data_IF_017521525068
#
_entry.id   IF_017521525068
#
_cell.length_a   1.000
_cell.length_b   1.000
_cell.length_c   1.000
_cell.angle_alpha   90.00
_cell.angle_beta   90.00
_cell.angle_gamma   90.00
#
_symmetry.space_group_name_H-M   'P 1'
#
loop_
_entity.id
_entity.type
_entity.pdbx_description
1 polymer ?
#
# COMPACT_ATOMS: atom_id res chain seq x y z
N UNK A 1 -6.14 6.96 27.47
CA UNK A 1 -5.88 7.75 28.37
C UNK A 1 -5.82 7.79 29.61
N UNK A 2 -4.84 8.54 30.22
CA UNK A 2 -4.38 8.59 31.75
C UNK A 2 -5.81 9.53 32.82
N UNK A 3 -6.03 8.08 33.70
CA UNK A 3 -7.20 9.10 34.98
C UNK A 3 -6.39 9.17 35.89
N UNK A 4 -6.94 10.13 36.69
CA UNK A 4 -6.08 10.41 38.13
C UNK A 4 -7.16 9.75 39.09
N UNK A 5 -6.82 8.73 40.03
CA UNK A 5 -7.74 7.95 40.88
C UNK A 5 -7.80 9.06 41.58
N UNK A 6 -7.40 9.98 41.86
CA UNK A 6 -7.57 11.06 43.41
C UNK A 6 -8.13 12.42 43.13
N UNK A 7 -8.49 12.81 41.67
CA UNK A 7 -8.89 14.30 41.42
C UNK A 7 -10.01 13.71 40.11
N UNK A 8 -10.12 12.72 39.59
CA UNK A 8 -10.84 11.87 38.16
C UNK A 8 -10.74 12.69 37.19
N UNK A 9 -9.89 13.34 36.92
CA UNK A 9 -9.41 14.24 35.89
C UNK A 9 -8.87 13.03 35.23
N UNK A 10 -8.88 13.36 33.87
CA UNK A 10 -8.59 12.81 32.68
C UNK A 10 -7.27 12.98 31.48
N UNK A 11 -6.06 12.90 31.42
CA UNK A 11 -5.33 13.37 30.01
C UNK A 11 -5.19 12.72 29.02
N UNK A 12 -5.00 12.96 27.85
CA UNK A 12 -4.61 12.71 26.54
C UNK A 12 -3.36 12.37 25.91
N UNK A 13 -2.40 12.98 26.76
CA UNK A 13 -1.10 12.32 26.65
C UNK A 13 -0.64 12.00 27.95
N UNK A 14 0.70 10.85 27.45
CA UNK A 14 1.08 10.10 28.98
C UNK A 14 1.57 11.34 29.68
N UNK A 15 1.33 11.27 30.60
CA UNK A 15 1.73 11.82 32.31
C UNK A 15 1.98 10.74 33.26
N UNK A 16 3.00 11.10 33.78
CA UNK A 16 3.54 10.09 34.75
C UNK A 16 2.75 10.56 35.93
N UNK A 17 2.92 11.88 36.23
CA UNK A 17 1.59 12.47 37.61
C UNK A 17 0.69 13.32 37.29
N UNK A 18 -0.62 13.69 37.61
CA UNK A 18 -1.64 14.34 37.71
C UNK A 18 -1.15 15.49 38.23
N UNK A 19 -1.11 16.58 37.02
CA UNK A 19 -0.33 18.10 37.56
C UNK A 19 -1.73 18.71 38.37
N UNK A 20 -2.43 18.61 38.70
CA UNK A 20 -3.90 19.17 39.66
C UNK A 20 -3.23 18.51 41.35
N UNK A 21 -3.01 17.21 41.70
CA UNK A 21 -2.80 16.87 42.78
C UNK A 21 -1.35 15.82 43.17
N UNK A 22 -0.57 15.71 42.18
CA UNK A 22 0.56 15.21 41.70
C UNK A 22 0.53 13.59 42.10
N UNK A 23 -0.94 13.02 42.02
CA UNK A 23 -0.76 11.77 42.12
C UNK A 23 -0.29 10.50 41.15
N UNK A 24 0.20 9.40 40.92
CA UNK A 24 0.37 8.81 39.77
C UNK A 24 -0.61 8.70 39.06
N UNK A 25 -1.01 8.74 38.04
CA UNK A 25 -1.35 8.65 37.19
C UNK A 25 -1.55 6.84 36.50
N UNK A 26 -2.64 6.10 36.58
CA UNK A 26 -2.87 4.87 35.68
C UNK A 26 -3.21 5.14 34.64
N UNK A 27 -2.98 3.71 33.67
CA UNK A 27 -3.11 4.34 31.97
C UNK A 27 -4.43 3.06 32.60
N UNK A 28 -5.77 4.25 32.09
CA UNK A 28 -7.01 3.45 31.86
C UNK A 28 -7.29 3.41 31.01
N UNK A 29 -8.05 2.27 30.60
CA UNK A 29 -8.98 2.12 29.23
C UNK A 29 -10.08 2.83 28.90
N UNK A 30 -10.43 4.50 28.70
CA UNK A 30 -11.92 5.37 28.84
C UNK A 30 -13.01 4.32 28.03
N UNK A 31 -14.41 4.36 28.78
CA UNK A 31 -15.24 3.51 27.90
C UNK A 31 -15.72 4.53 26.76
N UNK A 32 -17.03 4.24 26.36
CA UNK A 32 -17.25 4.80 25.14
C UNK A 32 -17.48 6.22 25.20
N UNK A 33 -16.54 7.14 23.76
CA UNK A 33 -16.76 8.26 23.90
C UNK A 33 -18.60 8.58 22.73
N UNK A 34 -19.38 9.85 23.13
CA UNK A 34 -19.71 10.53 22.23
C UNK A 34 -19.43 11.37 21.35
N UNK A 35 -19.52 11.68 20.15
CA UNK A 35 -19.51 12.99 19.65
C UNK A 35 -20.38 13.88 19.92
N UNK A 36 -19.79 14.98 20.51
CA UNK A 36 -20.81 16.39 20.75
C UNK A 36 -20.28 17.53 19.66
N UNK A 37 -19.55 16.97 18.55
CA UNK A 37 -19.30 18.37 17.47
C UNK A 37 -18.22 18.00 16.76
N UNK A 38 -18.18 18.42 15.90
CA UNK A 38 -16.87 17.91 14.78
C UNK A 38 -17.12 19.50 14.10
N UNK A 39 -15.47 19.38 13.33
CA UNK A 39 -15.37 20.08 12.16
C UNK A 39 -14.54 19.52 10.95
N UNK A 40 -14.96 20.04 10.03
CA UNK A 40 -14.29 19.65 8.94
C UNK A 40 -13.04 20.82 8.29
N UNK A 41 -11.96 20.34 8.09
CA UNK A 41 -10.80 20.69 7.73
C UNK A 41 -10.35 20.84 6.39
N UNK A 42 -10.45 21.64 5.83
CA UNK A 42 -9.69 21.55 3.74
C UNK A 42 -8.62 22.14 3.84
N UNK A 43 -7.69 23.17 4.99
CA UNK A 43 -6.63 23.36 4.48
C UNK A 43 -5.38 22.37 5.56
N UNK A 44 -4.41 22.22 4.51
CA UNK A 44 -3.54 21.18 4.95
C UNK A 44 -2.33 22.49 5.98
N UNK A 45 -1.94 21.71 6.95
CA UNK A 45 -1.36 22.19 7.74
C UNK A 45 0.45 21.40 8.04
N UNK A 46 0.95 21.44 8.41
CA UNK A 46 2.86 21.11 8.33
C UNK A 46 2.58 19.25 9.32
N UNK A 47 1.62 19.84 10.13
CA UNK A 47 1.43 18.29 10.43
C UNK A 47 0.27 17.20 10.01
N UNK A 48 0.02 17.80 9.12
CA UNK A 48 -1.55 17.21 8.28
C UNK A 48 -1.19 17.56 6.93
N UNK A 49 -1.02 16.86 6.28
CA UNK A 49 -1.05 17.30 4.80
C UNK A 49 -2.32 16.77 4.36
N UNK A 50 -3.18 15.78 4.32
CA UNK A 50 -3.99 14.61 4.24
C UNK A 50 -5.30 15.79 4.39
N UNK A 51 -5.99 16.34 3.29
CA UNK A 51 -7.39 17.09 3.97
C UNK A 51 -8.74 16.52 2.40
N UNK A 52 -9.82 16.72 3.33
CA UNK A 52 -10.48 16.94 4.23
C UNK A 52 -9.88 15.96 5.46
N UNK A 53 -10.45 16.46 6.66
CA UNK A 53 -10.39 15.45 8.06
C UNK A 53 -11.30 16.55 8.50
N UNK A 54 -11.69 15.25 9.62
CA UNK A 54 -12.95 15.69 10.76
C UNK A 54 -11.55 16.08 12.17
N UNK A 55 -12.22 16.79 13.19
CA UNK A 55 -11.75 17.34 14.16
C UNK A 55 -13.21 17.36 15.06
N UNK A 56 -12.86 15.97 15.76
CA UNK A 56 -14.39 16.14 16.54
C UNK A 56 -14.00 15.98 17.90
N UNK A 57 -15.06 16.56 18.54
CA UNK A 57 -15.20 16.90 20.10
C UNK A 57 -16.13 15.91 20.61
N UNK A 58 -15.39 15.34 21.59
CA UNK A 58 -15.89 13.88 21.82
C UNK A 58 -15.81 13.92 23.72
N UNK A 59 -16.99 13.56 24.62
CA UNK A 59 -17.22 13.31 25.48
C UNK A 59 -17.73 11.94 26.17
N UNK A 60 -16.96 11.45 27.21
CA UNK A 60 -17.00 10.57 28.21
C UNK A 60 -18.45 10.62 28.71
N UNK A 61 -18.99 9.35 29.61
CA UNK A 61 -19.74 9.24 30.31
C UNK A 61 -19.77 9.91 31.79
N UNK A 62 -18.07 10.58 31.90
CA UNK A 62 -18.19 11.51 33.08
C UNK A 62 -17.82 12.45 32.81
N UNK A 63 -18.45 13.37 31.46
CA UNK A 63 -18.28 14.40 31.16
C UNK A 63 -16.49 15.19 30.78
N UNK A 64 -15.59 14.51 30.20
CA UNK A 64 -14.67 14.82 30.23
C UNK A 64 -14.40 14.80 28.37
N UNK A 65 -13.85 16.00 27.80
CA UNK A 65 -13.66 16.61 26.71
C UNK A 65 -12.65 16.40 26.15
N UNK A 66 -12.17 15.89 25.00
CA UNK A 66 -11.30 15.25 24.27
C UNK A 66 -11.28 15.60 22.86
N UNK A 67 -10.17 15.90 22.17
CA UNK A 67 -10.47 16.10 20.53
C UNK A 67 -10.03 14.99 19.65
N UNK A 68 -10.53 14.51 18.61
CA UNK A 68 -9.48 13.76 17.79
C UNK A 68 -9.93 13.80 16.37
N UNK A 69 -8.66 13.45 15.75
CA UNK A 69 -8.77 13.92 14.10
C UNK A 69 -9.00 12.50 13.85
N UNK A 70 -10.18 12.98 12.69
CA UNK A 70 -10.95 12.02 12.23
C UNK A 70 -10.68 11.96 10.49
N UNK A 71 -10.44 10.98 9.67
CA UNK A 71 -10.61 11.03 8.12
C UNK A 71 -12.29 10.61 8.06
N UNK A 72 -12.86 9.97 8.79
CA UNK A 72 -14.17 9.55 8.42
C UNK A 72 -15.23 10.49 9.54
N UNK A 73 -16.41 11.14 8.30
CA UNK A 73 -17.19 11.90 9.10
C UNK A 73 -18.04 11.12 9.84
N UNK A 74 -18.37 11.79 11.57
CA UNK A 74 -19.49 11.61 12.31
C UNK A 74 -20.44 12.66 12.68
N UNK A 75 -21.29 11.95 13.17
CA UNK A 75 -22.46 12.81 13.33
C UNK A 75 -23.00 12.94 14.79
N UNK A 76 -23.45 14.36 15.36
CA UNK A 76 -23.26 14.29 16.68
C UNK A 76 -24.36 13.57 17.33
N UNK A 77 -23.94 13.21 18.60
CA UNK A 77 -24.41 11.51 19.07
C UNK A 77 -23.90 10.03 18.65
N UNK A 78 -23.42 10.38 17.99
CA UNK A 78 -22.02 9.23 17.29
C UNK A 78 -21.01 8.30 18.28
N UNK A 79 -21.46 7.19 19.01
CA UNK A 79 -20.31 6.56 20.07
C UNK A 79 -19.20 6.39 19.44
N UNK A 80 -17.93 6.31 20.29
CA UNK A 80 -16.68 6.35 19.54
C UNK A 80 -16.27 5.46 20.82
N UNK A 81 -15.52 4.62 20.42
CA UNK A 81 -14.40 3.75 21.26
C UNK A 81 -13.52 4.33 21.00
N UNK A 82 -12.90 5.04 22.07
CA UNK A 82 -11.34 5.78 22.44
C UNK A 82 -10.33 4.69 21.77
N UNK A 83 -10.45 3.52 22.37
CA UNK A 83 -9.63 2.24 22.45
C UNK A 83 -10.15 1.42 21.20
N UNK A 84 -10.88 1.81 20.38
CA UNK A 84 -11.00 1.05 19.26
C UNK A 84 -9.84 1.84 18.45
N UNK A 85 -8.42 1.91 18.47
CA UNK A 85 -7.87 2.40 16.90
C UNK A 85 -8.99 2.04 15.92
N UNK A 86 -9.35 3.01 15.74
CA UNK A 86 -10.11 2.86 13.77
C UNK A 86 -9.79 1.69 12.59
N UNK A 87 -9.01 0.63 13.80
CA UNK A 87 -8.90 -0.77 13.19
C UNK A 87 -10.48 -1.25 12.90
N UNK A 88 -10.87 -0.87 11.69
CA UNK A 88 -12.39 -0.97 11.43
C UNK A 88 -12.08 -2.50 11.18
N UNK A 89 -12.88 -3.59 11.56
CA UNK A 89 -12.30 -5.36 11.90
C UNK A 89 -12.47 -5.30 10.30
N UNK A 90 -11.99 -4.86 9.73
CA UNK A 90 -11.32 -4.70 8.08
C UNK A 90 -10.93 -6.08 7.64
N UNK A 91 -11.43 -6.91 7.23
CA UNK A 91 -10.83 -8.25 6.89
C UNK A 91 -10.13 -7.86 5.11
N UNK A 92 -8.78 -8.10 4.90
CA UNK A 92 -8.54 -7.63 3.34
C UNK A 92 -8.15 -9.33 2.90
N UNK A 93 -8.66 -9.59 1.82
CA UNK A 93 -8.10 -10.59 0.93
C UNK A 93 -6.85 -10.08 -0.18
N UNK A 94 -5.54 -10.96 -0.10
CA UNK A 94 -4.60 -10.85 -0.73
C UNK A 94 -4.59 -11.91 -1.87
N UNK A 95 -4.28 -11.82 -3.04
CA UNK A 95 -4.27 -12.75 -4.42
C UNK A 95 -3.11 -12.76 -5.04
N UNK A 96 -2.13 -13.87 -5.04
CA UNK A 96 -0.91 -13.87 -5.24
C UNK A 96 0.28 -13.51 -4.59
N UNK A 97 0.89 -14.65 -4.22
CA UNK A 97 1.93 -14.76 -3.20
C UNK A 97 3.06 -14.94 -3.99
N UNK A 98 3.77 -13.96 -5.00
CA UNK A 98 5.08 -13.24 -5.84
C UNK A 98 5.17 -12.58 -4.15
N UNK A 99 6.73 -11.79 -4.78
CA UNK A 99 7.61 -10.88 -3.92
C UNK A 99 6.28 -10.05 -3.29
N UNK A 100 6.07 -9.29 -3.78
CA UNK A 100 5.17 -7.83 -3.64
C UNK A 100 3.58 -8.52 -2.45
N UNK A 101 2.81 -9.40 -3.22
CA UNK A 101 1.62 -9.58 -2.65
C UNK A 101 1.92 -10.22 -1.05
N UNK A 102 2.98 -11.27 -0.74
CA UNK A 102 3.45 -12.00 0.23
C UNK A 102 4.19 -10.12 0.96
N UNK A 103 4.75 -9.52 0.81
CA UNK A 103 4.90 -8.16 0.94
C UNK A 103 3.67 -7.65 1.87
N UNK A 104 2.93 -7.47 0.85
CA UNK A 104 1.42 -6.87 1.54
C UNK A 104 0.86 -7.38 2.90
N UNK A 105 0.64 -8.78 2.63
CA UNK A 105 0.45 -9.62 3.19
C UNK A 105 0.69 -9.83 4.81
N UNK A 106 2.37 -9.78 4.73
CA UNK A 106 3.38 -9.43 6.20
C UNK A 106 2.52 -8.02 6.40
N UNK A 107 2.48 -6.95 5.63
CA UNK A 107 2.88 -5.69 6.29
C UNK A 107 1.02 -5.51 6.67
N UNK A 108 0.20 -6.11 5.88
CA UNK A 108 -1.42 -5.79 6.65
C UNK A 108 -1.35 -6.76 8.56
N UNK A 109 -0.64 -8.05 8.48
CA UNK A 109 -1.32 -8.48 9.59
C UNK A 109 -0.26 -8.24 10.67
N UNK A 110 0.90 -7.32 10.07
CA UNK A 110 1.71 -7.19 11.24
C UNK A 110 1.32 -5.72 11.61
N UNK A 111 0.16 -5.09 10.78
CA UNK A 111 -0.16 -3.69 11.36
C UNK A 111 -2.15 -3.87 11.95
N UNK A 112 -2.10 -5.44 11.90
CA UNK A 112 -3.03 -5.95 13.09
C UNK A 112 -3.97 -6.26 12.33
N UNK A 113 -4.32 -6.25 11.05
CA UNK A 113 -5.58 -6.34 9.93
C UNK A 113 -5.49 -8.19 9.57
N UNK A 114 -6.67 -8.81 9.79
CA UNK A 114 -7.12 -10.01 9.26
C UNK A 114 -6.64 -10.31 7.53
N UNK A 115 -5.91 -10.94 7.65
CA UNK A 115 -5.53 -11.21 6.07
C UNK A 115 -5.72 -12.66 5.76
N UNK A 116 -6.62 -12.76 4.57
CA UNK A 116 -6.57 -13.98 3.72
C UNK A 116 -5.57 -14.25 2.50
N UNK A 117 -4.58 -14.95 2.61
CA UNK A 117 -3.42 -14.68 1.50
C UNK A 117 -3.96 -15.93 0.58
N UNK A 118 -4.49 -15.44 -0.52
CA UNK A 118 -5.06 -16.77 -1.72
C UNK A 118 -3.76 -17.28 -2.66
N UNK A 119 -3.54 -18.72 -2.36
CA UNK A 119 -2.62 -19.00 -3.02
C UNK A 119 -3.01 -19.66 -4.54
N UNK A 120 -2.56 -20.09 -5.71
CA UNK A 120 -2.99 -21.01 -6.82
C UNK A 120 -3.27 -22.35 -6.36
N UNK A 121 -1.79 -22.94 -5.61
CA UNK A 121 -1.86 -24.19 -5.39
C UNK A 121 -1.92 -24.56 -3.95
N UNK A 122 -2.24 -25.25 -3.44
CA UNK A 122 -2.66 -26.18 -2.01
C UNK A 122 -1.51 -26.40 -1.43
N UNK A 123 -0.96 -27.01 -2.63
CA UNK A 123 0.37 -28.25 -2.06
C UNK A 123 1.40 -26.74 -1.33
N UNK A 124 1.54 -25.49 -1.88
CA UNK A 124 2.39 -24.09 -1.64
C UNK A 124 1.92 -23.47 -0.21
N UNK A 125 0.99 -24.19 0.35
CA UNK A 125 0.26 -23.16 1.78
C UNK A 125 1.20 -23.50 2.92
N UNK A 126 2.15 -24.27 3.10
CA UNK A 126 2.82 -24.93 4.48
C UNK A 126 4.23 -23.77 3.78
N UNK A 127 4.52 -23.84 2.81
CA UNK A 127 5.48 -23.57 2.56
C UNK A 127 5.66 -22.23 2.77
N UNK A 128 4.45 -21.02 2.09
CA UNK A 128 4.11 -20.07 2.53
C UNK A 128 3.75 -19.23 3.61
N UNK A 129 3.50 -20.11 4.55
CA UNK A 129 2.82 -19.97 5.87
C UNK A 129 4.61 -19.89 6.45
N UNK A 130 5.67 -21.27 6.50
CA UNK A 130 7.01 -21.16 6.70
C UNK A 130 7.53 -19.92 5.97
N UNK A 131 7.72 -19.51 5.66
CA UNK A 131 8.26 -17.83 4.95
C UNK A 131 8.03 -16.92 5.33
N UNK A 132 6.52 -16.47 5.40
CA UNK A 132 5.90 -15.48 6.46
C UNK A 132 6.29 -15.88 7.76
N UNK A 133 6.40 -16.70 8.59
CA UNK A 133 6.86 -16.96 9.84
C UNK A 133 8.33 -16.68 10.01
N UNK A 134 8.86 -17.39 9.04
CA UNK A 134 10.57 -16.80 9.21
C UNK A 134 10.56 -15.11 9.21
N UNK A 135 10.18 -14.58 8.27
CA UNK A 135 10.14 -12.89 8.32
C UNK A 135 9.86 -12.20 9.34
N UNK A 136 8.30 -13.16 9.70
CA UNK A 136 7.72 -11.91 10.81
C UNK A 136 8.87 -12.34 11.97
N UNK A 137 9.42 -13.18 12.54
CA UNK A 137 10.69 -13.43 13.38
C UNK A 137 12.32 -13.03 13.41
N UNK A 138 12.22 -12.50 11.81
CA UNK A 138 13.68 -11.57 12.05
C UNK A 138 13.22 -9.92 12.52
N UNK A 139 12.10 -9.89 12.52
CA UNK A 139 11.87 -7.99 13.64
C UNK A 139 10.67 -8.05 14.33
N UNK A 140 10.40 -9.42 14.96
CA UNK A 140 9.46 -9.21 16.06
C UNK A 140 9.87 -10.34 16.95
N UNK A 141 9.46 -10.44 18.16
CA UNK A 141 9.71 -11.25 19.46
C UNK A 141 8.71 -12.48 18.83
N UNK A 142 9.25 -14.00 19.81
CA UNK A 142 8.76 -14.75 19.39
C UNK A 142 6.98 -15.01 19.73
N UNK A 143 7.07 -14.59 20.33
CA UNK A 143 5.63 -13.88 21.12
C UNK A 143 4.65 -13.29 20.48
N UNK A 144 5.18 -12.35 20.13
CA UNK A 144 4.65 -10.93 18.92
C UNK A 144 4.67 -11.76 17.66
N UNK A 145 5.26 -12.55 17.39
CA UNK A 145 4.69 -13.24 15.69
C UNK A 145 4.31 -14.05 15.86
N UNK A 146 4.02 -14.75 17.06
CA UNK A 146 2.62 -15.53 17.04
C UNK A 146 1.45 -14.86 16.90
N UNK A 147 1.31 -14.34 18.17
CA UNK A 147 0.06 -13.18 18.05
C UNK A 147 -0.01 -12.67 16.17
N UNK A 148 0.45 -12.26 15.92
CA UNK A 148 0.61 -11.54 14.33
C UNK A 148 0.22 -12.94 13.35
N UNK A 149 0.67 -14.12 13.45
CA UNK A 149 0.28 -14.76 12.75
C UNK A 149 -1.23 -15.39 13.20
N UNK A 150 -1.90 -15.21 13.69
CA UNK A 150 -3.63 -15.77 14.36
C UNK A 150 -3.95 -14.86 13.04
N UNK A 151 -4.01 -13.53 12.58
CA UNK A 151 -4.28 -12.91 11.74
C UNK A 151 -4.12 -13.27 10.51
N UNK A 152 -3.35 -14.24 9.67
CA UNK A 152 -3.16 -15.15 8.91
C UNK A 152 -3.99 -16.15 8.23
N UNK A 153 -4.68 -15.93 7.11
CA UNK A 153 -5.27 -17.69 6.58
C UNK A 153 -4.97 -17.32 5.59
N UNK A 154 -3.87 -18.21 5.14
CA UNK A 154 -3.74 -19.01 3.69
C UNK A 154 -4.35 -20.06 2.94
N UNK A 155 -4.67 -19.48 2.06
CA UNK A 155 -5.72 -20.76 1.46
C UNK A 155 -5.49 -20.92 -0.20
N UNK A 156 -6.12 -21.91 -0.47
CA UNK A 156 -6.05 -22.25 -2.18
C UNK A 156 -7.41 -22.09 -2.85
N UNK A 157 -8.57 -22.06 -2.12
CA UNK A 157 -10.34 -21.66 -2.22
C UNK A 157 -10.69 -19.75 -2.39
N UNK A 158 -10.86 -19.79 -3.52
CA UNK A 158 -11.31 -18.38 -3.92
C UNK A 158 -12.57 -17.86 -2.85
N UNK A 159 -13.38 -18.92 -2.33
CA UNK A 159 -14.76 -19.06 -1.57
C UNK A 159 -14.36 -18.22 -0.19
N UNK A 160 -13.01 -18.26 0.15
CA UNK A 160 -12.47 -17.67 1.93
C UNK A 160 -12.53 -16.24 1.44
N UNK A 161 -12.68 -15.70 0.36
CA UNK A 161 -12.39 -14.13 0.06
C UNK A 161 -13.99 -13.80 0.09
N UNK A 162 -15.09 -14.46 0.14
CA UNK A 162 -16.31 -13.58 -0.19
C UNK A 162 -16.83 -12.69 0.84
N UNK A 163 -16.14 -12.94 2.21
CA UNK A 163 -16.31 -11.82 3.13
C UNK A 163 -15.52 -10.64 3.42
N UNK A 164 -14.55 -10.78 2.71
CA UNK A 164 -13.77 -9.73 2.66
C UNK A 164 -14.24 -7.89 2.52
N UNK A 165 -13.27 -7.15 2.63
CA UNK A 165 -13.55 -5.57 3.12
C UNK A 165 -12.94 -5.30 1.32
N UNK A 166 -11.65 -5.54 1.76
CA UNK A 166 -11.05 -5.05 0.26
C UNK A 166 -10.56 -5.94 0.39
N UNK A 167 -10.26 -6.75 -1.05
CA UNK A 167 -9.45 -7.36 -2.33
C UNK A 167 -8.09 -6.55 -3.19
N UNK A 168 -7.09 -6.50 -2.24
CA UNK A 168 -5.94 -6.51 -3.16
C UNK A 168 -4.83 -7.56 -4.10
N UNK A 169 -5.34 -7.29 -5.39
CA UNK A 169 -4.86 -8.52 -6.06
C UNK A 169 -3.01 -8.09 -6.14
N UNK A 170 -2.70 -8.69 -6.56
CA UNK A 170 -1.13 -8.97 -6.63
C UNK A 170 -0.22 -10.19 -7.70
N UNK A 171 -1.23 -11.03 -8.58
CA UNK A 171 -1.09 -11.90 -9.88
C UNK A 171 -0.44 -11.12 -10.78
N UNK A 172 0.44 -11.86 -11.17
CA UNK A 172 1.44 -11.21 -12.72
C UNK A 172 0.86 -10.78 -13.55
N UNK A 173 1.70 -9.46 -14.14
CA UNK A 173 1.08 -8.22 -14.64
C UNK A 173 0.69 -8.83 -16.30
N UNK A 174 -0.24 -9.68 -16.21
CA UNK A 174 -0.83 -9.93 -17.60
C UNK A 174 -2.17 -9.65 -17.46
N UNK A 175 -2.99 -8.52 -17.99
CA UNK A 175 -4.36 -8.35 -18.33
C UNK A 175 -5.23 -9.60 -18.02
N UNK A 176 -5.46 -10.79 -18.91
CA UNK A 176 -6.13 -11.63 -19.22
C UNK A 176 -6.25 -12.55 -17.64
N UNK A 177 -4.83 -12.80 -17.12
CA UNK A 177 -4.52 -12.81 -15.32
C UNK A 177 -5.73 -12.25 -14.88
N UNK A 178 -5.47 -11.29 -14.89
CA UNK A 178 -6.19 -10.25 -13.66
C UNK A 178 -7.86 -9.82 -14.24
N UNK A 179 -7.76 -9.96 -15.24
CA UNK A 179 -9.06 -9.84 -15.61
C UNK A 179 -10.65 -11.58 -14.77
N UNK A 180 -9.27 -12.00 -15.08
CA UNK A 180 -10.31 -13.41 -14.72
C UNK A 180 -10.18 -13.39 -13.79
N UNK A 181 -9.19 -13.23 -12.51
CA UNK A 181 -9.08 -13.16 -11.65
C UNK A 181 -10.61 -12.38 -10.88
N UNK A 182 -10.68 -10.79 -11.16
CA UNK A 182 -11.78 -10.42 -11.34
C UNK A 182 -13.14 -10.31 -11.57
N UNK A 183 -13.27 -11.11 -12.67
CA UNK A 183 -14.29 -12.16 -12.89
C UNK A 183 -15.29 -13.27 -12.06
N UNK A 184 -14.16 -13.91 -11.34
CA UNK A 184 -14.40 -15.42 -10.22
C UNK A 184 -14.52 -14.46 -8.94
N UNK A 185 -13.99 -13.45 -8.47
CA UNK A 185 -14.34 -12.37 -7.36
C UNK A 185 -15.59 -11.98 -7.54
N UNK A 186 -16.18 -11.18 -9.06
CA UNK A 186 -17.29 -10.84 -8.61
C UNK A 186 -18.42 -11.89 -8.36
N UNK A 187 -18.66 -12.81 -8.59
CA UNK A 187 -19.31 -14.20 -8.75
C UNK A 187 -19.57 -14.32 -7.08
N UNK A 188 -18.97 -14.04 -6.34
CA UNK A 188 -18.41 -15.13 -5.02
C UNK A 188 -18.45 -13.64 -4.03
N UNK A 189 -17.82 -12.55 -3.69
CA UNK A 189 -17.98 -11.52 -3.19
C UNK A 189 -18.76 -10.74 -2.96
N UNK A 190 -18.91 -10.60 -1.68
CA UNK A 190 -20.22 -8.99 -1.33
C UNK A 190 -19.98 -8.14 -1.68
N UNK A 191 -21.39 -7.50 -2.29
CA UNK A 191 -21.47 -6.42 -3.30
C UNK A 191 -20.48 -5.10 -2.66
N UNK A 192 -20.35 -5.13 -0.84
CA UNK A 192 -19.82 -3.90 -0.63
C UNK A 192 -18.36 -4.21 -0.52
N UNK A 193 -17.66 -5.25 -1.38
CA UNK A 193 -16.49 -5.57 -1.36
C UNK A 193 -15.73 -4.58 -2.34
N UNK A 194 -14.14 -4.01 -2.13
CA UNK A 194 -13.93 -3.22 -3.03
C UNK A 194 -12.85 -3.82 -3.40
N UNK A 195 -12.69 -3.88 -5.15
CA UNK A 195 -11.04 -4.88 -5.52
C UNK A 195 -10.48 -3.86 -5.74
N UNK A 196 -9.31 -4.14 -5.24
CA UNK A 196 -7.80 -3.61 -6.52
C UNK A 196 -6.93 -4.25 -6.56
N UNK A 197 -6.41 -3.70 -7.18
CA UNK A 197 -5.03 -4.34 -8.46
C UNK A 197 -3.81 -3.69 -7.54
N UNK A 198 -2.61 -4.31 -7.84
CA UNK A 198 -1.74 -3.76 -7.39
C UNK A 198 -0.44 -3.51 -8.86
N UNK A 199 -1.16 -3.54 -9.93
CA UNK A 199 -0.73 -3.40 -11.11
C UNK A 199 0.28 -1.86 -11.25
N UNK A 200 1.17 -2.31 -11.98
CA UNK A 200 2.31 -1.41 -12.38
C UNK A 200 1.73 -0.48 -13.72
N UNK A 201 1.29 -0.78 -14.47
CA UNK A 201 1.30 -0.47 -15.71
C UNK A 201 -0.17 -0.47 -16.72
N UNK A 202 -0.78 -1.73 -15.98
CA UNK A 202 -1.93 -2.16 -16.78
C UNK A 202 -3.38 -0.65 -16.48
N UNK A 203 -4.13 -0.90 -17.02
CA UNK A 203 -5.06 0.34 -17.06
C UNK A 203 -6.70 -0.08 -16.00
N UNK A 204 -6.66 0.65 -15.30
CA UNK A 204 -7.28 0.31 -14.32
C UNK A 204 -8.82 0.32 -14.59
N UNK A 205 -9.08 1.53 -15.18
CA UNK A 205 -10.31 1.65 -15.76
C UNK A 205 -10.74 0.12 -17.21
N UNK A 206 -10.24 -0.26 -17.83
CA UNK A 206 -9.94 -1.32 -18.79
C UNK A 206 -10.07 -2.45 -17.56
N UNK A 207 -9.57 -2.84 -16.22
CA UNK A 207 -9.39 -3.87 -15.38
C UNK A 207 -10.66 -3.94 -14.56
N UNK A 208 -10.91 -2.53 -14.63
CA UNK A 208 -12.50 -2.37 -13.57
C UNK A 208 -13.40 -3.00 -14.52
N UNK A 209 -13.92 -2.80 -15.67
CA UNK A 209 -14.73 -3.66 -17.07
C UNK A 209 -15.01 -5.06 -16.53
N UNK A 210 -13.85 -5.52 -16.10
CA UNK A 210 -13.78 -6.84 -16.28
C UNK A 210 -14.66 -7.82 -14.68
N UNK A 211 -15.11 -6.23 -13.76
CA UNK A 211 -15.88 -6.70 -12.62
C UNK A 211 -17.18 -6.39 -13.07
N UNK A 212 -17.87 -6.64 -11.94
CA UNK A 212 -19.70 -6.17 -11.86
C UNK A 212 -19.89 -4.70 -10.70
N UNK A 213 -18.35 -4.19 -10.73
CA UNK A 213 -18.52 -3.28 -9.23
C UNK A 213 -17.41 -1.89 -9.82
N UNK A 214 -17.50 -1.16 -10.75
CA UNK A 214 -16.54 -0.34 -11.35
C UNK A 214 -15.77 0.92 -10.27
N UNK A 215 -17.40 1.14 -9.93
CA UNK A 215 -17.29 2.24 -8.91
C UNK A 215 -16.56 2.02 -7.72
N UNK A 216 -16.38 0.57 -7.43
CA UNK A 216 -16.04 0.14 -6.39
C UNK A 216 -14.21 -0.67 -6.72
N UNK A 217 -13.79 0.07 -7.89
CA UNK A 217 -12.83 -0.57 -8.57
C UNK A 217 -11.32 0.37 -8.49
N UNK A 218 -10.25 -0.11 -7.59
CA UNK A 218 -9.36 1.14 -7.55
C UNK A 218 -8.26 0.31 -8.35
N UNK A 219 -6.69 0.97 -8.00
CA UNK A 219 -5.26 1.05 -7.80
C UNK A 219 -4.82 1.33 -6.79
N UNK A 220 -4.00 -0.01 -6.66
CA UNK A 220 -3.43 0.43 -5.36
C UNK A 220 -1.58 0.10 -5.05
N UNK A 221 -0.84 1.00 -5.85
CA UNK A 221 0.10 0.44 -6.49
C UNK A 221 1.35 0.50 -5.21
N UNK A 222 1.28 -0.90 -4.50
CA UNK A 222 2.81 -0.38 -3.45
C UNK A 222 4.02 -0.64 -4.17
N UNK A 223 5.05 -0.10 -3.39
CA UNK A 223 6.50 0.12 -3.82
C UNK A 223 7.36 -1.23 -2.99
N UNK A 224 8.23 -1.92 -3.72
CA UNK A 224 8.87 -2.66 -3.28
C UNK A 224 10.39 -2.07 -2.77
N UNK A 225 10.35 -2.41 -1.16
CA UNK A 225 9.84 -3.08 0.03
C UNK A 225 9.01 -2.37 0.79
N UNK A 226 7.83 -2.91 0.21
CA UNK A 226 6.61 -2.73 1.15
C UNK A 226 6.85 -1.97 2.51
N UNK A 227 7.31 -2.30 3.66
CA UNK A 227 7.86 -2.10 4.76
C UNK A 227 7.91 -1.03 4.72
N UNK A 228 9.17 -0.37 3.94
CA UNK A 228 9.97 0.81 3.35
C UNK A 228 9.77 1.94 2.75
N UNK A 229 9.11 1.43 1.72
CA UNK A 229 8.65 2.75 0.86
C UNK A 229 6.92 2.75 1.70
N UNK A 230 6.94 4.07 2.14
CA UNK A 230 6.19 5.02 2.13
C UNK A 230 5.02 5.26 1.63
N UNK A 231 5.40 5.59 -0.12
CA UNK A 231 4.37 5.77 -1.08
C UNK A 231 3.49 4.72 -1.45
N UNK A 232 2.87 5.05 -1.76
CA UNK A 232 1.51 4.06 -2.29
C UNK A 232 0.38 5.26 -3.75
N UNK A 233 0.93 4.91 -4.39
CA UNK A 233 0.08 5.81 -5.59
C UNK A 233 -1.19 5.00 -5.60
N UNK A 234 -2.46 6.10 -5.18
CA UNK A 234 -4.55 5.41 -5.60
C UNK A 234 -4.43 5.55 -6.96
N UNK A 235 -4.84 4.93 -7.66
CA UNK A 235 -4.78 4.94 -9.06
C UNK A 235 -6.21 4.91 -9.55
N UNK A 236 -7.13 5.81 -9.80
CA UNK A 236 -8.14 6.04 -9.90
C UNK A 236 -9.20 6.29 -11.35
N UNK A 237 -9.84 5.17 -11.69
CA UNK A 237 -9.94 4.61 -12.68
C UNK A 237 -11.32 5.73 -13.30
N UNK A 238 -11.64 5.48 -14.01
CA UNK A 238 -12.88 6.57 -15.28
C UNK A 238 -14.44 6.30 -14.56
N UNK A 239 -14.49 5.21 -13.56
CA UNK A 239 -15.83 5.20 -12.74
C UNK A 239 -15.32 4.64 -11.47
N UNK A 240 -14.03 4.73 -10.64
CA UNK A 240 -14.22 4.55 -9.76
C UNK A 240 -15.08 5.95 -8.61
N UNK A 241 -15.87 5.40 -7.68
CA UNK A 241 -16.35 6.64 -6.86
C UNK A 241 -15.59 7.19 -6.34
N UNK A 242 -15.91 8.26 -5.52
CA UNK A 242 -14.83 9.14 -4.42
C UNK A 242 -14.98 8.42 -3.07
N UNK A 243 -16.17 8.42 -3.07
CA UNK A 243 -16.50 7.33 -1.84
C UNK A 243 -15.17 5.86 -1.32
N UNK A 244 -15.43 5.66 -2.84
CA UNK A 244 -13.87 4.34 -2.60
C UNK A 244 -12.44 5.01 -2.51
N UNK A 245 -12.58 6.26 -3.40
CA UNK A 245 -10.80 7.05 -2.98
C UNK A 245 -10.80 7.76 -1.81
N UNK A 246 -11.55 7.83 -0.86
CA UNK A 246 -11.49 8.29 -0.46
C UNK A 246 -11.23 7.67 1.03
N UNK A 247 -12.05 6.17 1.04
CA UNK A 247 -11.95 5.26 2.36
C UNK A 247 -10.40 4.41 1.58
N UNK A 248 -10.18 4.36 0.36
CA UNK A 248 -8.81 3.87 0.44
C UNK A 248 -7.48 4.86 0.90
N UNK A 249 -7.44 5.71 0.46
CA UNK A 249 -6.58 7.35 1.36
C UNK A 249 -6.75 7.17 2.74
N UNK A 250 -8.19 7.09 3.02
CA UNK A 250 -7.76 7.19 5.07
C UNK A 250 -7.40 5.65 5.00
N UNK A 251 -7.50 4.23 4.74
CA UNK A 251 -7.29 3.27 5.04
C UNK A 251 -5.84 3.35 5.15
N UNK A 252 -4.71 3.55 4.04
CA UNK A 252 -3.49 3.91 3.70
C UNK A 252 -2.64 5.10 4.31
N UNK A 253 -3.32 5.87 4.94
CA UNK A 253 -3.14 6.73 6.39
C UNK A 253 -3.21 6.30 7.29
N UNK A 254 -3.95 5.54 7.86
CA UNK A 254 -4.26 4.32 9.15
C UNK A 254 -2.65 3.55 9.26
N UNK A 255 -2.78 3.01 7.74
CA UNK A 255 -1.24 2.17 7.72
C UNK A 255 -0.03 2.31 7.46
N UNK A 256 0.17 4.38 8.09
CA UNK A 256 1.14 4.83 8.26
C UNK A 256 1.97 5.25 6.44
N UNK A 257 1.57 4.69 5.50
CA UNK A 257 1.24 5.15 3.93
C UNK A 257 1.62 6.48 3.70
N UNK A 258 2.05 7.37 2.94
CA UNK A 258 1.66 8.35 1.49
C UNK A 258 0.93 7.86 0.44
N UNK A 259 -0.17 8.07 0.82
CA UNK A 259 -1.06 7.85 -0.35
C UNK A 259 -1.24 9.31 -1.39
N UNK A 260 -0.83 9.06 -2.65
CA UNK A 260 -1.23 9.78 -3.60
C UNK A 260 -2.05 9.52 -4.46
N UNK A 261 -2.93 10.49 -4.89
CA UNK A 261 -4.18 10.48 -5.80
C UNK A 261 -3.52 10.69 -7.28
N UNK A 262 -3.59 9.50 -8.11
CA UNK A 262 -2.83 9.63 -9.73
C UNK A 262 -4.15 9.03 -10.70
N UNK A 263 -4.52 9.89 -11.33
CA UNK A 263 -5.63 9.16 -12.43
C UNK A 263 -4.94 8.45 -13.12
N UNK A 264 -5.69 7.36 -13.35
CA UNK A 264 -5.85 5.75 -14.70
C UNK A 264 -4.59 6.72 -15.32
N UNK A 265 -3.69 6.56 -15.89
CA UNK A 265 -2.74 6.58 -17.13
C UNK A 265 -1.18 5.71 -17.26
N UNK A 266 -0.69 5.49 -18.30
CA UNK A 266 0.41 4.44 -18.28
C UNK A 266 1.52 4.92 -17.35
N UNK A 267 1.94 4.25 -16.45
CA UNK A 267 3.02 4.26 -15.59
C UNK A 267 2.90 5.14 -14.69
N UNK A 268 1.81 5.25 -14.39
CA UNK A 268 1.14 6.78 -13.66
C UNK A 268 1.98 7.61 -13.28
N UNK A 269 2.68 8.29 -12.02
CA UNK A 269 3.84 8.96 -11.77
C UNK A 269 5.22 8.43 -11.66
N UNK A 270 5.15 7.49 -10.95
CA UNK A 270 7.12 7.24 -10.97
C UNK A 270 7.52 6.76 -11.99
N UNK A 271 6.62 5.33 -12.40
CA UNK A 271 7.26 4.84 -13.42
C UNK A 271 7.42 5.44 -14.82
N UNK A 272 6.11 6.25 -14.82
CA UNK A 272 6.09 7.45 -15.73
C UNK A 272 7.40 8.33 -16.28
N UNK A 273 7.98 8.56 -15.01
CA UNK A 273 8.80 9.27 -14.61
C UNK A 273 10.43 8.75 -15.04
N UNK A 274 10.64 7.60 -14.50
CA UNK A 274 11.29 6.87 -14.20
C UNK A 274 12.03 6.30 -15.09
N UNK A 275 11.13 4.93 -16.20
CA UNK A 275 11.31 4.30 -16.84
C UNK A 275 12.08 4.85 -18.22
N UNK A 276 11.21 5.87 -19.00
CA UNK A 276 11.99 6.94 -19.89
C UNK A 276 13.49 7.62 -19.32
N UNK A 277 13.86 8.03 -18.23
CA UNK A 277 15.16 8.34 -17.80
C UNK A 277 16.24 7.01 -17.59
N UNK A 278 15.80 5.70 -17.26
CA UNK A 278 16.84 4.55 -17.25
C UNK A 278 16.94 4.20 -18.79
N UNK A 279 15.66 4.65 -19.50
CA UNK A 279 16.00 4.18 -20.72
C UNK A 279 16.72 5.09 -21.92
N UNK A 280 16.57 6.24 -21.70
CA UNK A 280 17.76 7.35 -21.94
C UNK A 280 18.73 7.27 -21.77
N UNK A 281 19.87 6.48 -20.26
CA UNK A 281 20.86 6.28 -19.92
C UNK A 281 21.03 5.45 -20.99
N UNK A 282 19.97 4.02 -21.06
CA UNK A 282 20.85 2.91 -22.11
C UNK A 282 21.00 3.55 -23.27
N UNK A 283 20.39 4.44 -23.95
CA UNK A 283 20.57 4.81 -25.37
C UNK A 283 21.97 5.50 -25.43
N UNK A 284 22.02 6.93 -24.33
CA UNK A 284 23.90 7.02 -24.39
C UNK A 284 24.52 5.80 -23.94
N UNK A 285 24.81 4.44 -23.22
CA UNK A 285 25.84 3.76 -23.28
C UNK A 285 25.73 3.04 -24.44
N UNK A 286 24.48 2.81 -25.49
CA UNK A 286 24.54 2.58 -27.03
C UNK A 286 25.34 3.28 -27.69
N UNK A 287 25.19 4.69 -27.48
CA UNK A 287 25.84 5.91 -28.28
C UNK A 287 27.20 6.23 -28.01
N UNK A 288 27.72 5.63 -27.13
CA UNK A 288 29.04 5.43 -26.33
C UNK A 288 29.35 7.14 -25.97
N UNK A 289 28.36 7.56 -25.53
CA UNK A 289 28.88 8.79 -24.66
C UNK A 289 29.57 8.69 -23.46
N UNK A 290 29.48 7.93 -22.55
CA UNK A 290 29.77 7.64 -21.24
C UNK A 290 29.90 6.08 -21.09
N UNK A 291 30.66 5.69 -20.29
CA UNK A 291 30.58 4.39 -19.53
C UNK A 291 29.15 4.48 -18.74
N UNK A 292 28.78 3.15 -18.55
CA UNK A 292 27.52 2.77 -17.73
C UNK A 292 28.36 3.06 -16.15
N UNK A 293 29.39 2.84 -15.60
CA UNK A 293 30.06 3.18 -14.54
C UNK A 293 29.68 5.20 -14.19
N UNK A 294 30.20 5.46 -15.34
CA UNK A 294 30.20 7.35 -15.45
C UNK A 294 28.86 7.82 -15.69
N UNK A 295 27.93 7.25 -16.07
CA UNK A 295 26.77 7.41 -16.29
C UNK A 295 25.93 7.64 -14.97
N UNK A 296 26.13 6.55 -14.21
CA UNK A 296 25.52 5.75 -12.95
C UNK A 296 26.20 7.47 -11.99
N UNK A 297 27.73 7.76 -11.78
CA UNK A 297 28.05 8.49 -11.11
C UNK A 297 27.49 9.66 -11.40
N UNK A 298 27.73 10.05 -12.64
CA UNK A 298 26.93 11.45 -13.06
C UNK A 298 25.46 11.60 -11.94
N UNK A 299 24.73 10.29 -12.31
CA UNK A 299 23.20 10.69 -12.18
C UNK A 299 23.07 10.87 -10.49
N UNK A 300 23.75 9.79 -9.84
CA UNK A 300 24.41 9.51 -8.10
C UNK A 300 24.66 11.36 -7.44
N UNK A 301 25.47 11.95 -8.23
CA UNK A 301 26.15 13.50 -8.02
C UNK A 301 25.41 14.31 -8.43
N UNK A 302 24.70 14.31 -9.95
CA UNK A 302 24.49 15.40 -10.28
C UNK A 302 23.18 15.93 -9.52
N UNK A 303 22.02 14.56 -9.57
CA UNK A 303 20.71 14.45 -9.55
C UNK A 303 20.69 13.99 -7.89
N UNK A 304 21.46 13.98 -7.00
CA UNK A 304 21.77 13.14 -6.24
C UNK A 304 20.53 12.13 -5.27
N UNK A 305 20.61 11.12 -6.40
CA UNK A 305 19.51 9.86 -6.83
C UNK A 305 20.47 8.56 -5.59
N UNK A 306 20.06 8.18 -5.20
CA UNK A 306 20.74 7.04 -4.45
C UNK A 306 21.11 5.93 -5.12
N UNK A 307 20.94 5.69 -6.14
CA UNK A 307 21.55 4.78 -7.28
C UNK A 307 21.77 5.56 -8.18
N UNK A 308 22.17 4.84 -9.39
CA UNK A 308 22.41 5.27 -11.07
C UNK A 308 21.59 4.75 -11.51
N UNK A 309 20.88 4.59 -12.90
CA UNK A 309 20.09 4.45 -13.65
C UNK A 309 20.32 2.89 -13.93
N UNK A 310 21.11 2.48 -14.19
CA UNK A 310 21.36 0.84 -14.04
C UNK A 310 21.72 0.21 -12.95
N UNK A 311 22.36 0.67 -11.89
CA UNK A 311 22.24 -0.10 -10.74
C UNK A 311 20.72 -0.34 -10.78
N UNK A 312 20.05 0.96 -10.55
CA UNK A 312 18.13 0.74 -10.06
C UNK A 312 17.58 -0.19 -11.52
N UNK A 313 17.72 -0.10 -12.84
CA UNK A 313 17.21 -1.00 -13.57
C UNK A 313 17.49 -2.57 -13.09
N UNK A 314 18.97 -2.73 -12.43
CA UNK A 314 19.61 -3.96 -12.39
C UNK A 314 18.51 -4.75 -11.39
N UNK A 315 17.98 -3.33 -10.36
CA UNK A 315 17.50 -3.93 -9.01
C UNK A 315 15.94 -3.98 -9.44
N UNK A 316 15.44 -3.68 -9.83
CA UNK A 316 13.56 -3.53 -10.45
C UNK A 316 13.51 -4.61 -10.93
N UNK A 317 14.68 -5.45 -12.16
CA UNK A 317 14.36 -6.51 -13.12
C UNK A 317 14.39 -5.60 -14.49
N UNK A 318 15.45 -6.04 -15.14
CA UNK A 318 15.26 -5.32 -16.69
C UNK A 318 14.17 -6.21 -17.73
N UNK A 319 13.39 -6.81 -17.27
CA UNK A 319 12.43 -7.79 -18.14
C UNK A 319 11.30 -6.68 -17.04
N UNK A 320 11.11 -6.34 -15.82
CA UNK A 320 9.97 -5.34 -15.92
C UNK A 320 10.13 -3.95 -16.11
N UNK A 321 11.37 -3.40 -16.27
CA UNK A 321 11.81 -2.47 -17.21
C UNK A 321 11.11 -2.39 -18.63
N UNK A 322 11.42 -3.17 -19.19
CA UNK A 322 11.55 -3.32 -20.70
C UNK A 322 9.62 -3.32 -20.45
N UNK A 323 9.00 -4.35 -19.34
CA UNK A 323 7.18 -4.32 -19.86
C UNK A 323 6.46 -3.31 -19.87
N UNK A 324 7.36 -2.40 -18.95
CA UNK A 324 6.77 -0.67 -18.73
C UNK A 324 6.81 0.02 -19.71
N UNK A 325 7.90 -0.31 -19.94
CA UNK A 325 8.40 1.03 -21.32
C UNK A 325 7.75 0.48 -22.68
N UNK A 326 6.56 -0.85 -23.16
CA UNK A 326 6.30 -1.11 -23.50
C UNK A 326 5.50 -0.70 -23.74
N UNK A 327 4.50 -0.51 -23.03
CA UNK A 327 3.64 -0.55 -22.15
C UNK A 327 3.37 1.08 -22.45
N UNK A 328 4.24 1.98 -21.94
CA UNK A 328 4.80 3.52 -21.97
C UNK A 328 4.54 3.72 -23.73
N UNK A 329 5.20 2.88 -24.40
CA UNK A 329 5.79 3.26 -25.89
C UNK A 329 4.21 3.16 -26.70
N UNK A 330 3.41 2.42 -26.23
CA UNK A 330 2.25 1.48 -26.94
C UNK A 330 1.04 2.86 -26.49
N UNK A 331 1.10 2.69 -24.89
CA UNK A 331 -0.25 3.41 -24.13
C UNK A 331 -0.35 4.51 -24.22
N UNK A 332 0.50 5.42 -24.18
CA UNK A 332 0.88 6.86 -24.14
C UNK A 332 0.76 7.42 -25.29
N UNK A 333 0.07 8.45 -25.12
CA UNK A 333 -0.37 9.52 -26.42
C UNK A 333 0.62 10.37 -26.41
N UNK A 334 1.70 11.07 -25.32
CA UNK A 334 2.72 12.22 -25.33
C UNK A 334 4.04 11.44 -25.10
N UNK A 335 4.67 10.48 -24.83
CA UNK A 335 5.45 9.37 -24.69
C UNK A 335 5.41 8.47 -25.57
N UNK A 336 6.26 8.86 -26.56
CA UNK A 336 6.77 7.86 -27.04
C UNK A 336 8.44 7.26 -27.15
N UNK A 337 8.28 6.44 -26.32
CA UNK A 337 9.88 6.16 -25.50
C UNK A 337 9.86 4.83 -26.17
N UNK A 338 10.28 4.49 -27.11
CA UNK A 338 10.88 3.27 -27.67
C UNK A 338 11.77 2.54 -27.01
N UNK A 339 11.72 1.29 -26.36
CA UNK A 339 12.67 0.75 -25.14
C UNK A 339 13.89 0.80 -26.68
N UNK A 340 15.57 0.44 -25.67
CA UNK A 340 16.92 0.63 -26.41
C UNK A 340 16.76 -0.66 -27.00
N UNK A 341 17.56 -1.23 -27.78
CA UNK A 341 17.92 -2.53 -28.28
C UNK A 341 19.08 -3.42 -27.49
N UNK A 342 19.65 -2.68 -26.78
CA UNK A 342 20.18 -3.07 -25.53
C UNK A 342 19.52 -3.65 -24.77
N UNK A 343 18.47 -3.11 -23.93
CA UNK A 343 17.63 -4.04 -23.64
C UNK A 343 17.03 -4.95 -23.85
N UNK A 344 16.90 -4.93 -24.91
CA UNK A 344 15.85 -6.07 -25.77
C UNK A 344 16.69 -7.52 -25.44
N UNK A 345 17.95 -7.01 -26.09
CA UNK A 345 19.12 -8.12 -25.83
C UNK A 345 19.40 -8.59 -24.41
N UNK A 346 20.05 -7.60 -23.16
CA UNK A 346 20.09 -8.44 -22.11
C UNK A 346 18.93 -9.13 -21.23
N UNK A 347 17.41 -8.85 -21.68
CA UNK A 347 16.12 -9.67 -21.27
C UNK A 347 16.42 -10.81 -22.26
N UNK A 348 16.51 -10.90 -23.89
CA UNK A 348 16.67 -12.55 -24.46
C UNK A 348 17.82 -13.11 -24.20
N UNK A 349 18.82 -12.83 -23.32
CA UNK A 349 20.03 -13.50 -23.17
C UNK A 349 19.66 -13.76 -21.39
N UNK A 350 18.80 -13.32 -20.94
CA UNK A 350 18.51 -14.08 -19.55
C UNK A 350 18.96 -12.99 -18.13
N UNK A 351 19.77 -11.95 -18.83
CA UNK A 351 20.87 -11.21 -17.79
C UNK A 351 19.47 -10.41 -16.93
N UNK A 352 18.54 -10.63 -16.68
CA UNK A 352 17.62 -9.38 -16.11
C UNK A 352 18.12 -8.55 -14.42
N UNK A 353 19.12 -8.56 -13.99
CA UNK A 353 19.36 -7.73 -13.39
C UNK A 353 19.83 -9.11 -11.91
N UNK A 354 20.04 -8.10 -10.59
CA UNK A 354 20.08 -8.64 -9.30
C UNK A 354 19.78 -10.01 -8.83
N UNK A 355 17.84 -10.39 -9.46
CA UNK A 355 17.52 -12.00 -9.57
C UNK A 355 18.01 -13.02 -10.37
N UNK A 356 18.94 -12.27 -11.61
CA UNK A 356 19.83 -13.64 -12.22
C UNK A 356 21.19 -13.11 -12.37
N UNK A 357 21.68 -12.86 -10.87
CA UNK A 357 22.74 -12.01 -10.55
C UNK A 357 23.86 -11.41 -11.95
N UNK A 358 23.19 -11.02 -12.94
CA UNK A 358 23.88 -10.50 -14.13
C UNK A 358 22.68 -9.76 -14.67
N UNK A 359 23.00 -8.25 -15.03
CA UNK A 359 22.45 -7.50 -15.54
C UNK A 359 23.05 -6.67 -16.55
N UNK A 360 23.37 -5.09 -16.18
CA UNK A 360 24.09 -3.90 -16.87
C UNK A 360 25.59 -4.87 -15.80
N UNK A 361 25.38 -5.11 -14.61
CA UNK A 361 26.43 -5.30 -13.99
C UNK A 361 26.55 -7.10 -13.45
N UNK A 362 27.26 -7.22 -12.87
CA UNK A 362 27.29 -9.01 -12.27
C UNK A 362 27.18 -8.58 -10.42
N UNK A 363 26.67 -9.33 -10.10
CA UNK A 363 26.09 -9.59 -8.76
C UNK A 363 26.83 -10.78 -7.81
#
# INVERSE_FOLDING_TARGET
MYRCSKCEKTWTRPLKTCIFCGEELKNEVPGQFSVIGFTEVFIPSIKNETVPYYVLLMEDEHGNKCLKKSYQKFEIGDKFDYNSSNKDNLVFGVIGTGLLGMQICEYLIASGYVTVLKTRDSHSISTIQSKITARLQKSHTPESAKEILKLLVVTSSISELKSTDLIIEAVPEKFEVKTEVFRELSKICDKKTIFSTNSSSLSISKLAAASDRPDKFIGIHFFNPVKRMDLVEVVVGEKTSEETTNRIVSLLTNLKKKPIIVKDSPGYIVNRLLLPQINEAIIMLEEGIASKEDIDTAVKLGLNHPMGPFQLADYIGLDVCLSILEVLNKESTTIKTKPAALLYKLCEEGKLGIKTKEGFYKY
#
